data_IF_522634074667
#
_entry.id   IF_522634074667
#
_cell.length_a   1.000
_cell.length_b   1.000
_cell.length_c   1.000
_cell.angle_alpha   90.00
_cell.angle_beta   90.00
_cell.angle_gamma   90.00
#
_symmetry.space_group_name_H-M   'P 1'
#
loop_
_entity.id
_entity.type
_entity.pdbx_description
1 polymer ?
#
# COMPACT_ATOMS: atom_id res chain seq x y z
N UNK A 1 -12.12 3.15 -27.30
CA UNK A 1 -11.88 3.96 -26.51
C UNK A 1 -10.29 4.36 -26.07
N UNK A 2 -9.85 5.22 -26.07
CA UNK A 2 -8.18 5.32 -25.35
C UNK A 2 -8.07 5.07 -24.00
N UNK A 3 -7.40 4.00 -23.43
CA UNK A 3 -6.90 4.35 -22.31
C UNK A 3 -5.56 4.05 -22.23
N UNK A 4 -4.79 4.61 -20.98
CA UNK A 4 -3.62 4.84 -20.49
C UNK A 4 -3.55 4.45 -19.11
N UNK A 5 -2.38 2.96 -19.00
CA UNK A 5 -2.47 3.47 -17.31
C UNK A 5 -1.20 3.72 -16.63
N UNK A 6 -1.19 4.57 -15.72
CA UNK A 6 -0.16 5.20 -15.00
C UNK A 6 0.22 4.70 -13.84
N UNK A 7 1.10 3.75 -13.71
CA UNK A 7 1.89 3.14 -12.47
C UNK A 7 3.06 4.02 -12.13
N UNK A 8 3.17 4.61 -11.10
CA UNK A 8 4.05 5.11 -10.04
C UNK A 8 5.21 4.08 -9.80
N UNK A 9 6.70 4.03 -9.70
CA UNK A 9 7.38 3.18 -9.44
C UNK A 9 7.76 4.71 -7.89
N UNK A 10 8.44 3.90 -7.17
CA UNK A 10 8.69 4.57 -5.90
C UNK A 10 9.50 3.75 -5.12
N UNK A 11 10.70 4.35 -3.77
CA UNK A 11 11.05 3.47 -3.06
C UNK A 11 9.55 3.05 -1.67
N UNK A 12 8.66 3.54 -1.76
CA UNK A 12 7.15 2.83 -0.72
C UNK A 12 6.79 1.67 -1.56
N UNK A 13 7.09 1.16 -2.40
CA UNK A 13 6.23 0.22 -3.20
C UNK A 13 7.72 -1.02 -3.93
N UNK A 14 7.08 -2.00 -3.35
CA UNK A 14 7.64 -3.54 -4.04
C UNK A 14 7.86 -3.33 -5.30
N UNK A 15 9.13 -3.92 -5.69
CA UNK A 15 9.15 -4.20 -7.45
C UNK A 15 8.32 -4.95 -7.53
N UNK A 16 8.10 -6.35 -7.33
CA UNK A 16 7.34 -7.53 -7.29
C UNK A 16 5.67 -6.30 -7.27
N UNK A 17 5.03 -5.85 -6.76
CA UNK A 17 3.67 -4.81 -7.11
C UNK A 17 3.77 -4.30 -8.71
N UNK A 18 5.24 -3.87 -8.86
CA UNK A 18 5.40 -3.11 -10.20
C UNK A 18 5.71 -4.18 -11.46
N UNK A 19 6.05 -5.32 -11.34
CA UNK A 19 6.44 -6.14 -12.55
C UNK A 19 5.15 -6.48 -12.31
N UNK A 20 4.38 -7.09 -11.31
CA UNK A 20 2.74 -7.69 -11.44
C UNK A 20 2.09 -6.58 -12.54
N UNK A 21 2.27 -5.31 -12.14
CA UNK A 21 1.11 -4.53 -13.20
C UNK A 21 1.85 -4.65 -14.14
N UNK A 22 3.19 -4.36 -14.50
CA UNK A 22 3.75 -4.21 -15.94
C UNK A 22 3.23 -5.78 -16.84
N UNK A 23 3.15 -6.76 -15.97
CA UNK A 23 2.89 -8.31 -16.88
C UNK A 23 1.37 -8.02 -16.67
N UNK A 24 0.60 -7.55 -16.15
CA UNK A 24 -1.27 -7.38 -16.31
C UNK A 24 -1.23 -6.69 -17.54
N UNK A 25 -0.49 -4.82 -17.43
CA UNK A 25 -0.60 -4.26 -18.77
C UNK A 25 -0.11 -5.16 -19.66
N UNK A 26 0.82 -5.54 -19.92
CA UNK A 26 0.92 -6.55 -21.27
C UNK A 26 0.26 -7.73 -22.16
N UNK A 27 -0.27 -8.66 -21.08
CA UNK A 27 -0.94 -9.18 -21.17
C UNK A 27 -2.42 -9.05 -21.63
N UNK A 28 -3.30 -7.51 -21.13
CA UNK A 28 -4.60 -7.33 -21.95
C UNK A 28 -4.39 -6.13 -23.04
N UNK A 29 -2.63 -6.23 -23.83
CA UNK A 29 -2.55 -5.17 -24.46
C UNK A 29 -3.14 -3.81 -23.95
N UNK A 30 -2.95 -3.32 -22.72
CA UNK A 30 -3.23 -1.56 -22.17
C UNK A 30 -1.70 -1.21 -21.89
N UNK A 31 -2.28 0.14 -22.74
CA UNK A 31 -0.50 1.00 -23.00
C UNK A 31 -0.45 1.39 -21.12
N UNK A 32 0.89 1.21 -21.27
CA UNK A 32 1.15 1.58 -19.66
C UNK A 32 2.90 2.84 -19.97
N UNK A 33 2.63 3.79 -18.63
CA UNK A 33 3.73 4.70 -18.82
C UNK A 33 3.94 4.29 -17.11
N UNK A 34 4.51 4.47 -17.02
CA UNK A 34 5.59 4.35 -15.65
C UNK A 34 6.29 5.50 -15.56
N UNK A 35 5.62 6.06 -14.30
CA UNK A 35 6.08 7.78 -13.89
C UNK A 35 6.92 7.19 -12.61
N UNK A 36 8.62 7.94 -12.05
CA UNK A 36 8.62 8.21 -10.87
C UNK A 36 8.14 9.06 -10.20
N UNK A 37 7.96 8.30 -9.11
CA UNK A 37 7.43 9.11 -7.76
C UNK A 37 8.95 9.20 -6.88
N UNK A 38 8.74 10.79 -6.24
CA UNK A 38 10.00 11.29 -5.28
C UNK A 38 9.31 11.18 -4.16
N UNK A 39 8.39 10.93 -3.62
CA UNK A 39 8.04 11.06 -2.34
C UNK A 39 8.39 10.93 -1.37
N UNK A 40 9.17 10.73 -1.00
CA UNK A 40 11.03 10.78 0.14
C UNK A 40 11.06 12.48 -0.18
N UNK A 41 11.23 13.12 -0.90
CA UNK A 41 11.76 14.28 -1.55
C UNK A 41 10.38 15.44 -1.40
N UNK A 42 9.73 14.87 -0.93
CA UNK A 42 7.82 15.99 -1.21
C UNK A 42 7.87 16.77 0.65
N UNK A 43 7.95 17.98 0.65
CA UNK A 43 7.88 18.61 1.57
C UNK A 43 7.99 18.35 2.87
N UNK A 44 8.05 17.81 3.65
CA UNK A 44 7.09 16.89 5.36
C UNK A 44 6.65 16.01 5.36
N UNK A 45 7.54 14.78 4.32
CA UNK A 45 6.76 13.49 4.48
C UNK A 45 7.50 12.94 4.74
N UNK A 46 8.91 12.49 4.38
CA UNK A 46 9.73 12.15 5.27
C UNK A 46 9.31 12.28 7.02
N UNK A 47 8.69 13.14 7.84
CA UNK A 47 8.31 13.44 9.22
C UNK A 47 7.10 11.96 9.37
N UNK A 48 6.63 11.81 8.18
CA UNK A 48 5.73 10.95 8.36
C UNK A 48 4.60 11.52 9.19
N UNK A 49 4.16 12.92 8.51
CA UNK A 49 2.40 12.88 9.24
C UNK A 49 1.41 12.62 9.37
N UNK A 50 0.50 13.07 9.75
CA UNK A 50 -1.32 11.98 9.63
C UNK A 50 -1.40 12.63 8.07
N UNK A 51 -1.00 13.26 7.27
CA UNK A 51 -1.77 14.23 6.02
C UNK A 51 -0.76 13.16 5.13
N UNK A 52 0.45 12.55 5.88
CA UNK A 52 1.50 11.86 4.73
C UNK A 52 0.58 11.45 3.44
N UNK A 53 -0.88 10.81 3.19
CA UNK A 53 -1.03 10.09 2.32
C UNK A 53 -1.98 10.86 1.56
N UNK A 54 -2.30 12.44 1.57
CA UNK A 54 -2.68 13.30 0.85
C UNK A 54 -1.44 13.79 0.76
N UNK A 55 -0.34 14.52 0.65
CA UNK A 55 0.99 15.05 0.04
C UNK A 55 1.44 14.21 -1.02
N UNK A 56 1.44 12.55 -0.76
CA UNK A 56 1.47 11.59 -1.93
C UNK A 56 1.02 11.37 -2.76
N UNK A 57 -0.49 11.42 -2.72
CA UNK A 57 -1.74 11.45 -3.41
C UNK A 57 -1.54 13.00 -4.31
N UNK A 58 -1.50 14.17 -3.77
CA UNK A 58 -1.52 15.00 -4.64
C UNK A 58 -0.63 15.35 -5.41
N UNK A 59 0.47 15.45 -5.24
CA UNK A 59 2.26 15.48 -6.29
C UNK A 59 1.88 14.08 -6.89
N UNK A 60 1.70 12.89 -6.66
CA UNK A 60 1.25 12.07 -7.94
C UNK A 60 0.28 12.36 -9.07
N UNK A 61 -0.91 12.91 -8.76
CA UNK A 61 -2.25 13.01 -9.40
C UNK A 61 -2.03 14.59 -10.08
N UNK A 62 -0.84 15.22 -9.46
CA UNK A 62 -0.85 16.39 -10.18
C UNK A 62 0.25 15.78 -11.32
N UNK A 63 1.43 14.68 -10.97
CA UNK A 63 2.11 14.13 -12.52
C UNK A 63 1.21 13.38 -13.39
N UNK A 64 0.14 12.66 -12.75
CA UNK A 64 -0.71 11.96 -13.77
C UNK A 64 -1.63 12.78 -14.71
N UNK A 65 -1.68 13.67 -14.02
CA UNK A 65 -2.74 15.14 -15.22
C UNK A 65 -1.87 15.54 -16.39
N UNK A 66 -0.74 15.74 -15.52
CA UNK A 66 -0.04 16.42 -17.15
C UNK A 66 0.58 14.84 -17.94
N UNK A 67 0.96 13.84 -17.34
CA UNK A 67 1.03 12.62 -18.04
C UNK A 67 -0.31 12.63 -19.60
N UNK A 68 -2.07 12.96 -18.44
CA UNK A 68 -3.26 13.02 -19.34
C UNK A 68 -3.21 13.92 -20.43
N UNK A 69 -3.08 14.82 -20.39
CA UNK A 69 -3.09 16.47 -20.95
C UNK A 69 -1.47 15.83 -22.69
N UNK A 70 -0.56 15.63 -22.06
CA UNK A 70 0.29 15.57 -23.14
C UNK A 70 -0.34 14.07 -23.96
N UNK A 71 -0.91 13.11 -23.42
CA UNK A 71 -1.65 12.13 -24.02
C UNK A 71 -2.61 12.32 -24.65
N UNK A 72 -3.69 13.68 -24.73
CA UNK A 72 -4.79 13.63 -24.98
C UNK A 72 -6.13 12.92 -24.12
N UNK A 73 -5.56 12.82 -23.27
CA UNK A 73 -6.86 12.20 -22.32
C UNK A 73 -8.20 13.51 -21.68
N UNK A 74 -9.12 13.22 -21.76
CA UNK A 74 -9.59 14.16 -21.32
C UNK A 74 -10.23 13.75 -19.25
N UNK A 75 -9.89 12.40 -18.72
CA UNK A 75 -10.43 12.34 -17.16
C UNK A 75 -8.95 11.58 -16.96
N UNK A 76 -8.60 11.47 -15.44
CA UNK A 76 -7.70 10.55 -14.80
C UNK A 76 -8.65 9.89 -13.80
N UNK A 77 -8.73 8.88 -13.53
CA UNK A 77 -9.79 7.63 -12.71
C UNK A 77 -8.65 7.11 -11.93
N UNK A 78 -9.18 6.55 -10.41
CA UNK A 78 -8.37 5.55 -9.59
C UNK A 78 -9.43 4.88 -9.00
N UNK A 79 -8.83 3.64 -8.15
CA UNK A 79 -9.38 2.45 -7.88
C UNK A 79 -10.68 2.58 -6.48
N UNK A 80 -10.47 3.79 -5.85
CA UNK A 80 -11.17 3.69 -4.66
C UNK A 80 -12.78 3.26 -4.55
N UNK A 81 -13.22 2.83 -3.94
CA UNK A 81 -14.75 1.57 -3.66
C UNK A 81 -15.32 2.14 -2.31
N UNK A 82 -16.71 1.71 -2.06
CA UNK A 82 -17.01 2.23 -1.05
C UNK A 82 -16.82 2.06 0.59
N UNK A 83 -15.89 0.62 0.28
CA UNK A 83 -15.14 0.12 1.74
C UNK A 83 -14.63 1.67 2.05
N UNK A 84 -14.10 2.51 1.55
CA UNK A 84 -12.79 3.46 1.74
C UNK A 84 -13.62 4.37 2.25
N UNK A 85 -14.73 4.60 2.47
CA UNK A 85 -16.10 5.67 3.32
C UNK A 85 -15.86 5.02 4.84
N UNK A 86 -15.71 6.15 5.62
CA UNK A 86 -15.30 5.90 6.89
C UNK A 86 -14.45 5.33 7.98
N UNK A 87 -13.13 5.36 6.81
CA UNK A 87 -11.93 5.38 7.24
C UNK A 87 -11.06 6.52 7.33
N UNK A 88 -9.92 6.88 8.10
CA UNK A 88 -9.17 8.07 8.26
C UNK A 88 -8.34 8.09 6.93
N UNK A 89 -9.05 8.43 5.79
CA UNK A 89 -7.82 8.65 4.27
C UNK A 89 -7.63 9.81 3.59
N UNK A 90 -6.80 11.00 3.90
CA UNK A 90 -6.26 12.23 3.69
C UNK A 90 -6.41 11.95 2.11
N UNK A 91 -5.78 11.02 1.92
CA UNK A 91 -5.29 10.89 0.28
C UNK A 91 -6.75 11.02 -0.46
N UNK A 92 -8.38 10.71 0.18
CA UNK A 92 -9.18 11.33 -0.56
C UNK A 92 -9.83 12.66 -0.92
N UNK A 93 -8.79 13.34 -0.36
CA UNK A 93 -9.14 14.99 -0.50
C UNK A 93 -8.34 14.89 -1.27
N UNK A 94 -6.78 14.87 -2.19
CA UNK A 94 -6.06 15.18 -2.90
C UNK A 94 -7.22 14.66 -4.23
N UNK A 95 -7.84 13.52 -4.01
CA UNK A 95 -8.30 12.80 -5.86
C UNK A 95 -9.55 13.85 -5.50
N UNK A 96 -9.86 14.48 -4.49
CA UNK A 96 -11.33 15.04 -5.04
C UNK A 96 -10.91 16.61 -5.58
N UNK A 97 -9.61 17.33 -5.08
CA UNK A 97 -9.08 18.48 -5.42
C UNK A 97 -8.73 18.52 -6.76
N UNK A 98 -8.46 17.63 -7.27
CA UNK A 98 -7.35 17.61 -8.43
C UNK A 98 -8.63 16.69 -9.59
N UNK A 99 -9.87 16.57 -9.02
CA UNK A 99 -10.97 16.58 -9.90
C UNK A 99 -11.05 14.78 -10.65
N UNK A 100 -10.11 13.90 -9.60
CA UNK A 100 -9.51 12.59 -10.22
C UNK A 100 -11.25 11.37 -9.87
N UNK A 101 -11.37 10.85 -10.62
CA UNK A 101 -12.86 10.20 -10.76
C UNK A 101 -12.34 8.93 -9.99
N UNK A 102 -13.38 8.53 -9.28
CA UNK A 102 -13.40 7.11 -8.59
C UNK A 102 -14.85 6.37 -8.96
N UNK A 103 -14.50 6.25 -10.34
CA UNK A 103 -15.50 5.01 -10.84
C UNK A 103 -16.13 3.96 -10.48
N UNK A 104 -15.84 3.17 -9.62
CA UNK A 104 -16.00 2.12 -8.74
C UNK A 104 -17.42 2.74 -7.47
N UNK A 105 -16.44 3.79 -7.05
CA UNK A 105 -17.00 4.51 -6.03
C UNK A 105 -18.65 4.96 -6.33
N UNK A 106 -18.05 5.76 -7.47
CA UNK A 106 -19.84 6.19 -7.83
C UNK A 106 -20.15 5.26 -8.52
N UNK A 107 -20.25 3.94 -8.77
CA UNK A 107 -20.92 3.04 -9.05
C UNK A 107 -21.68 1.71 -7.76
N UNK A 108 -21.36 2.85 -6.87
CA UNK A 108 -21.07 2.24 -5.19
C UNK A 108 -20.80 0.61 -5.26
N UNK A 109 -20.07 0.12 -5.78
CA UNK A 109 -18.99 -0.70 -5.44
C UNK A 109 -18.54 -1.28 -4.30
N UNK A 110 -18.96 -2.47 -3.49
CA UNK A 110 -18.37 -2.72 -1.85
C UNK A 110 -16.83 -3.38 -2.94
N UNK A 111 -15.64 -3.32 -2.04
CA UNK A 111 -14.80 -4.77 -2.20
C UNK A 111 -14.96 -6.23 -2.44
N UNK A 112 -16.33 -6.48 -1.68
CA UNK A 112 -16.35 -7.93 -2.10
C UNK A 112 -17.12 -8.11 -3.49
N UNK A 113 -17.88 -7.12 -4.08
CA UNK A 113 -18.70 -6.76 -5.02
C UNK A 113 -17.88 -6.97 -6.12
N UNK A 114 -16.48 -6.32 -5.89
CA UNK A 114 -15.76 -5.60 -6.97
C UNK A 114 -14.84 -7.12 -7.29
N UNK A 115 -14.30 -8.26 -6.39
CA UNK A 115 -13.71 -9.08 -6.17
C UNK A 115 -14.69 -10.16 -6.95
N UNK A 116 -15.64 -10.19 -6.24
CA UNK A 116 -17.07 -11.52 -7.27
C UNK A 116 -16.99 -11.06 -9.01
N UNK A 117 -16.64 -9.68 -9.03
CA UNK A 117 -17.07 -9.06 -11.16
C UNK A 117 -15.87 -9.44 -11.33
N UNK A 118 -14.45 -9.16 -10.53
CA UNK A 118 -13.36 -9.34 -11.31
C UNK A 118 -13.35 -10.91 -11.54
N UNK A 119 -13.46 -11.81 -10.81
CA UNK A 119 -13.12 -12.82 -10.62
C UNK A 119 -14.71 -13.57 -11.67
N UNK A 120 -15.94 -13.11 -11.99
CA UNK A 120 -16.48 -13.74 -13.06
C UNK A 120 -15.78 -12.83 -14.52
N UNK A 121 -15.24 -11.85 -14.58
CA UNK A 121 -14.28 -11.55 -15.42
C UNK A 121 -13.18 -11.88 -15.80
N UNK A 122 -12.69 -13.15 -15.37
CA UNK A 122 -10.98 -13.74 -15.03
C UNK A 122 -9.98 -13.38 -14.92
N UNK A 123 -10.38 -12.03 -13.89
CA UNK A 123 -9.28 -11.12 -13.86
C UNK A 123 -8.48 -11.93 -12.98
N UNK A 124 -6.96 -12.11 -12.87
CA UNK A 124 -6.34 -12.65 -11.43
C UNK A 124 -5.91 -12.06 -10.56
N UNK A 125 -6.51 -10.98 -10.55
CA UNK A 125 -6.07 -10.08 -9.57
C UNK A 125 -7.64 -10.19 -8.35
N UNK A 126 -8.53 -11.17 -8.61
CA UNK A 126 -9.38 -11.06 -8.03
C UNK A 126 -9.41 -11.35 -6.23
N UNK A 127 -8.33 -12.48 -5.96
CA UNK A 127 -8.37 -12.42 -4.57
C UNK A 127 -7.00 -12.05 -4.53
N UNK A 128 -6.29 -11.14 -5.26
CA UNK A 128 -5.19 -10.53 -4.37
C UNK A 128 -5.39 -9.93 -3.08
N UNK A 129 -4.02 -9.92 -2.21
CA UNK A 129 -4.30 -9.22 -1.28
C UNK A 129 -4.50 -7.61 -1.06
N UNK A 130 -5.04 -7.20 -0.13
CA UNK A 130 -4.92 -5.64 -0.08
C UNK A 130 -3.33 -5.28 0.29
N UNK A 131 -2.72 -4.20 -0.75
CA UNK A 131 -1.23 -3.45 -0.80
C UNK A 131 -1.25 -2.58 -0.40
N UNK A 132 -1.12 -1.95 0.93
CA UNK A 132 -0.57 -0.59 1.15
C UNK A 132 1.11 -0.29 0.52
N UNK A 133 1.19 1.03 0.62
CA UNK A 133 2.58 1.64 0.37
C UNK A 133 3.69 1.29 1.87
N UNK A 134 4.47 0.59 1.49
CA UNK A 134 5.75 0.35 2.71
C UNK A 134 6.10 1.73 3.42
N UNK A 135 5.55 2.78 3.32
CA UNK A 135 5.65 4.06 3.80
C UNK A 135 4.71 3.65 5.43
N UNK A 136 3.03 3.22 5.18
CA UNK A 136 2.40 2.54 5.81
C UNK A 136 2.45 1.93 7.02
N UNK A 137 3.80 1.42 7.08
CA UNK A 137 4.76 0.85 8.15
C UNK A 137 5.05 1.51 9.53
N UNK A 138 4.97 2.40 8.54
CA UNK A 138 5.61 3.45 9.95
C UNK A 138 4.86 4.13 10.95
N UNK A 139 4.82 4.02 11.86
CA UNK A 139 3.84 5.08 13.53
C UNK A 139 4.47 6.49 12.58
N UNK A 140 3.22 6.72 13.03
CA UNK A 140 2.93 8.70 12.97
C UNK A 140 4.21 8.91 13.47
N UNK A 141 5.10 9.87 12.85
CA UNK A 141 5.95 10.83 13.54
C UNK A 141 7.08 10.35 13.37
N UNK A 142 7.42 9.06 12.81
CA UNK A 142 8.79 7.78 12.59
C UNK A 142 8.88 8.65 11.69
N UNK A 143 10.47 8.86 11.47
CA UNK A 143 11.17 9.40 10.17
C UNK A 143 10.89 7.62 8.98
N UNK A 144 10.50 8.36 7.58
CA UNK A 144 10.67 7.35 6.55
C UNK A 144 11.88 7.81 6.20
N UNK A 145 12.71 6.75 5.83
CA UNK A 145 13.99 6.81 4.38
C UNK A 145 14.13 5.64 4.05
N UNK A 146 15.24 5.65 2.91
CA UNK A 146 15.14 4.47 1.85
C UNK A 146 15.59 3.03 2.54
N UNK A 147 16.23 3.54 3.52
CA UNK A 147 17.10 2.21 4.41
C UNK A 147 16.15 0.99 4.94
N UNK A 148 15.36 2.50 6.10
CA UNK A 148 14.25 1.11 6.47
C UNK A 148 12.96 1.03 5.57
N UNK A 149 12.88 1.60 5.37
CA UNK A 149 11.88 0.51 3.78
C UNK A 149 12.51 -0.47 2.98
N UNK A 150 13.47 -0.36 2.82
CA UNK A 150 14.37 -1.59 2.49
C UNK A 150 14.17 -2.74 3.44
N UNK A 151 14.19 -2.46 4.80
CA UNK A 151 14.29 -3.18 5.62
C UNK A 151 12.90 -4.07 5.73
N UNK A 152 11.91 -3.25 5.76
CA UNK A 152 10.62 -3.41 5.76
C UNK A 152 9.94 -4.59 4.62
N UNK A 153 10.44 -4.27 3.52
CA UNK A 153 10.29 -5.09 1.92
C UNK A 153 10.93 -6.04 2.37
N UNK A 154 11.98 -6.44 2.64
CA UNK A 154 12.75 -7.56 2.89
C UNK A 154 12.47 -8.45 4.16
N UNK A 155 11.63 -7.58 4.71
CA UNK A 155 11.04 -8.54 6.11
C UNK A 155 9.57 -9.25 5.59
N UNK A 156 8.73 -8.20 4.73
CA UNK A 156 7.51 -8.81 4.46
C UNK A 156 7.59 -9.78 2.98
N UNK A 157 8.40 -9.48 2.35
CA UNK A 157 9.00 -10.81 1.07
C UNK A 157 9.28 -11.78 1.88
N UNK A 158 10.18 -11.99 2.94
CA UNK A 158 10.52 -13.55 3.46
C UNK A 158 9.06 -14.05 4.30
N UNK A 159 8.69 -13.66 4.72
CA UNK A 159 7.09 -14.05 5.41
C UNK A 159 6.67 -14.51 4.47
N UNK A 160 6.38 -14.06 3.21
CA UNK A 160 6.02 -14.01 2.08
C UNK A 160 6.33 -15.72 1.31
N UNK A 161 7.49 -15.55 1.44
CA UNK A 161 8.24 -16.56 0.67
C UNK A 161 8.32 -17.94 1.71
N UNK A 162 8.07 -17.82 2.85
CA UNK A 162 7.52 -18.64 3.83
C UNK A 162 6.31 -19.07 3.98
N UNK A 163 5.21 -18.40 2.51
CA UNK A 163 4.00 -19.07 2.97
C UNK A 163 3.18 -18.49 3.58
N UNK A 164 3.60 -17.36 4.43
CA UNK A 164 2.22 -15.94 5.31
C UNK A 164 1.49 -15.64 3.91
N UNK A 165 -0.14 -15.21 4.22
CA UNK A 165 -0.34 -14.70 2.75
C UNK A 165 -0.66 -13.30 3.19
N UNK A 166 -1.38 -13.06 4.80
CA UNK A 166 -1.58 -11.25 4.68
C UNK A 166 -0.57 -10.85 5.61
N UNK A 167 0.59 -10.19 5.64
CA UNK A 167 1.70 -9.54 6.35
C UNK A 167 1.60 -8.59 6.47
N UNK A 168 2.19 -8.12 7.69
CA UNK A 168 2.78 -6.62 7.81
C UNK A 168 3.97 -6.65 9.11
N UNK A 169 4.98 -6.00 8.45
CA UNK A 169 6.28 -5.74 9.62
C UNK A 169 5.78 -4.06 9.61
N UNK A 170 5.48 -3.74 10.77
CA UNK A 170 5.88 -2.40 11.07
C UNK A 170 6.72 -1.84 12.01
N UNK A 171 7.29 -0.89 11.55
CA UNK A 171 8.53 -0.39 12.35
C UNK A 171 8.01 0.59 13.63
N UNK A 172 8.72 -0.03 14.73
CA UNK A 172 9.12 1.33 15.44
C UNK A 172 10.24 1.50 16.04
N UNK A 173 11.00 2.36 15.87
CA UNK A 173 12.68 2.36 15.90
C UNK A 173 12.94 1.97 15.37
N UNK A 174 13.75 0.56 15.61
CA UNK A 174 14.74 -0.31 15.15
C UNK A 174 13.99 -1.54 15.19
N UNK A 175 12.24 -2.08 16.02
CA UNK A 175 12.04 -2.68 16.40
C UNK A 175 11.19 -3.43 15.23
N UNK A 176 11.14 -5.00 14.81
CA UNK A 176 9.76 -5.37 13.89
C UNK A 176 8.56 -5.48 14.67
N UNK A 177 7.46 -4.94 14.32
CA UNK A 177 5.99 -5.52 14.84
C UNK A 177 5.79 -6.52 13.76
N UNK A 178 5.41 -7.49 14.02
CA UNK A 178 4.88 -8.52 12.38
C UNK A 178 3.31 -9.17 12.77
N UNK A 179 2.72 -8.23 12.25
CA UNK A 179 1.24 -8.56 12.28
C UNK A 179 1.06 -9.71 10.97
N UNK A 180 0.41 -11.14 11.49
CA UNK A 180 0.10 -12.30 10.50
C UNK A 180 -1.22 -12.32 10.47
N UNK A 181 -2.18 -13.67 9.63
CA UNK A 181 -3.67 -13.79 10.08
C UNK A 181 -3.92 -14.30 11.09
N UNK A 182 -4.50 -13.82 12.45
CA UNK A 182 -4.60 -14.43 13.29
C UNK A 182 -4.83 -16.09 13.44
N UNK A 183 -5.19 -16.75 12.33
CA UNK A 183 -4.91 -17.93 12.33
C UNK A 183 -3.70 -18.72 11.88
N UNK A 184 -2.59 -17.88 11.61
CA UNK A 184 -1.21 -18.16 11.57
C UNK A 184 -0.29 -17.96 12.23
N UNK A 185 -0.92 -17.39 13.87
CA UNK A 185 0.30 -16.97 14.77
C UNK A 185 0.55 -18.52 15.46
N UNK A 186 -0.47 -19.70 15.57
CA UNK A 186 0.52 -21.09 15.63
C UNK A 186 2.07 -21.17 14.52
N UNK A 187 1.78 -21.21 13.67
CA UNK A 187 2.81 -21.39 12.47
C UNK A 187 3.82 -20.38 12.83
N UNK A 188 3.52 -19.28 13.21
CA UNK A 188 4.85 -18.15 13.05
C UNK A 188 5.89 -18.61 14.26
N UNK A 189 5.17 -18.86 15.61
CA UNK A 189 5.83 -18.86 16.73
C UNK A 189 6.04 -20.57 16.81
N UNK A 190 6.39 -21.68 15.88
CA UNK A 190 6.67 -22.37 15.63
C UNK A 190 8.15 -22.64 15.56
N UNK A 191 9.25 -23.20 16.56
CA UNK A 191 10.63 -22.96 16.52
C UNK A 191 11.53 -22.92 15.21
N UNK A 192 11.23 -23.65 13.95
CA UNK A 192 11.79 -23.30 12.82
C UNK A 192 11.38 -21.80 12.17
N UNK A 193 10.39 -21.48 12.57
CA UNK A 193 9.90 -20.28 11.63
C UNK A 193 10.26 -19.18 12.69
N UNK A 194 10.23 -19.22 13.94
CA UNK A 194 10.63 -18.27 14.81
C UNK A 194 12.39 -17.76 14.65
N UNK A 195 12.76 -18.86 14.72
CA UNK A 195 14.60 -18.81 14.83
C UNK A 195 14.94 -18.16 13.23
N UNK A 196 14.10 -18.95 12.06
CA UNK A 196 14.82 -18.01 11.12
C UNK A 196 14.30 -16.76 10.52
N UNK A 197 12.87 -16.56 11.24
CA UNK A 197 12.80 -15.08 10.98
C UNK A 197 13.44 -13.91 12.18
N UNK A 198 13.47 -14.32 12.80
CA UNK A 198 14.13 -13.57 14.14
C UNK A 198 15.79 -13.47 13.31
N UNK A 199 16.48 -14.04 12.95
CA UNK A 199 17.91 -14.20 12.58
C UNK A 199 18.05 -13.30 11.10
N UNK A 200 16.72 -13.40 10.34
CA UNK A 200 16.97 -12.51 9.12
C UNK A 200 16.37 -11.41 9.40
N UNK A 201 15.52 -11.21 9.83
CA UNK A 201 14.95 -10.04 10.53
C UNK A 201 16.07 -8.52 11.00
N UNK A 202 16.85 -9.78 11.79
CA UNK A 202 18.00 -8.86 12.48
C UNK A 202 19.47 -8.72 11.25
N UNK A 203 19.60 -9.56 10.16
CA UNK A 203 20.37 -9.54 9.61
C UNK A 203 19.48 -8.03 8.38
N UNK A 204 18.24 -7.88 8.17
CA UNK A 204 17.77 -6.62 7.72
C UNK A 204 17.80 -5.59 8.19
N UNK A 205 18.67 -5.42 9.52
CA UNK A 205 18.56 -4.05 10.48
C UNK A 205 18.01 -3.76 11.46
N UNK A 206 16.92 -4.72 11.93
CA UNK A 206 15.95 -4.68 12.92
C UNK A 206 16.67 -5.26 14.39
N UNK A 207 16.73 -4.30 15.58
CA UNK A 207 17.24 -4.85 17.11
C UNK A 207 16.35 -6.26 17.38
N UNK A 208 15.52 -5.84 17.62
CA UNK A 208 14.56 -6.77 17.88
C UNK A 208 13.12 -7.32 17.02
N UNK A 209 12.58 -8.57 17.11
CA UNK A 209 11.61 -9.31 16.76
C UNK A 209 10.55 -9.32 17.03
N UNK A 210 9.19 -8.88 17.11
CA UNK A 210 7.86 -8.69 17.66
C UNK A 210 6.89 -9.69 16.78
N UNK A 211 6.01 -9.81 17.99
CA UNK A 211 4.54 -10.60 17.47
C UNK A 211 3.79 -9.50 17.52
N UNK A 212 2.78 -9.07 17.07
CA UNK A 212 1.47 -8.67 17.15
C UNK A 212 0.62 -9.89 17.33
N UNK A 213 0.12 -9.87 18.94
CA UNK A 213 -1.04 -10.75 19.52
C UNK A 213 -2.15 -10.77 18.72
N UNK A 214 -2.68 -10.01 18.64
CA UNK A 214 -3.95 -9.86 17.92
C UNK A 214 -3.70 -9.73 16.33
N UNK A 215 -2.93 -10.29 15.76
CA UNK A 215 -2.55 -10.01 14.42
C UNK A 215 -3.00 -9.12 13.42
N UNK A 216 -2.95 -9.15 12.02
CA UNK A 216 -3.28 -8.24 11.48
C UNK A 216 -4.93 -7.94 11.31
N UNK A 217 -4.77 -6.35 11.35
CA UNK A 217 -6.15 -5.96 11.67
C UNK A 217 -6.27 -4.68 10.23
N UNK A 218 -6.79 -4.88 10.00
CA UNK A 218 -7.55 -3.76 8.96
C UNK A 218 -7.83 -2.33 9.42
N UNK A 219 -6.80 -1.41 9.14
CA UNK A 219 -6.88 0.13 9.89
C UNK A 219 -5.83 0.11 11.14
N UNK A 220 -5.05 -0.59 11.56
CA UNK A 220 -4.29 -0.90 12.93
C UNK A 220 -3.31 -0.09 13.04
N UNK A 221 -3.00 0.62 11.94
CA UNK A 221 -2.01 2.18 11.98
C UNK A 221 -2.92 2.92 12.89
N UNK A 222 -4.21 3.01 12.30
CA UNK A 222 -5.07 4.60 12.82
C UNK A 222 -5.51 4.18 14.54
N UNK A 223 -5.45 3.15 15.04
CA UNK A 223 -5.85 2.88 16.34
C UNK A 223 -5.28 3.65 17.73
N UNK A 224 -4.23 4.60 16.91
CA UNK A 224 -3.77 5.31 18.04
C UNK A 224 -4.09 7.28 17.43
N UNK A 225 -5.04 7.07 16.60
CA UNK A 225 -5.55 8.23 16.41
C UNK A 225 -7.18 8.88 17.36
N UNK A 226 -6.98 9.83 18.26
CA UNK A 226 -8.32 10.02 18.32
C UNK A 226 -9.02 10.43 17.89
N UNK A 227 -10.00 10.04 18.11
CA UNK A 227 -11.86 10.21 17.07
C UNK A 227 -11.93 11.67 16.51
N UNK A 228 -11.56 12.82 17.12
CA UNK A 228 -11.47 13.91 16.25
C UNK A 228 -10.70 14.35 15.47
N UNK A 229 -9.83 13.36 15.03
CA UNK A 229 -8.85 13.70 14.06
C UNK A 229 -9.15 11.98 12.97
N UNK A 230 -10.10 11.67 13.18
CA UNK A 230 -10.79 10.57 12.25
C UNK A 230 -12.07 11.17 11.58
N UNK A 231 -12.67 12.08 12.33
CA UNK A 231 -14.10 12.77 11.79
C UNK A 231 -13.68 14.42 10.88
N UNK A 232 -12.86 14.44 10.41
CA UNK A 232 -12.22 15.49 9.63
C UNK A 232 -11.63 15.37 8.13
#
# INVERSE_FOLDING_TARGET
DKVIAVTASSCSFPKRELEEAKAFCEKNGICQIIVESEELDIDGFRQNPKNRCYLCKHELFEKIWEIAKENGMNAVAEGSNMDDNGDYRPGLIAVKELGVSSPLRQAELSKAEIRELSKEMGLPTWDKQSFACLSSRFVYGETINEKKLGMVDKAEQLLLDMGFHQVRVRIHGNIARIEVLPGEITKIVEEKNRMKIASKLKEYGFDYVTLDLLGYRTGSMNETLEDKEIKK
#
